data_IF_260032893718
#
_entry.id   IF_260032893718
#
_cell.length_a   1.000
_cell.length_b   1.000
_cell.length_c   1.000
_cell.angle_alpha   90.00
_cell.angle_beta   90.00
_cell.angle_gamma   90.00
#
_symmetry.space_group_name_H-M   'P 1'
#
loop_
_entity.id
_entity.type
_entity.pdbx_description
1 polymer ?
#
# COMPACT_ATOMS: atom_id res chain seq x y z
N UNK A 1 -9.99 -19.59 -3.33
CA UNK A 1 -9.31 -18.63 -5.04
C UNK A 1 -8.90 -17.46 -4.46
N UNK A 2 -7.26 -17.00 -4.52
CA UNK A 2 -7.52 -15.94 -4.38
C UNK A 2 -7.57 -14.70 -5.11
N UNK A 3 -8.55 -13.83 -4.39
CA UNK A 3 -8.76 -12.23 -5.22
C UNK A 3 -7.42 -11.68 -4.98
N UNK A 4 -6.96 -11.47 -5.98
CA UNK A 4 -5.90 -10.13 -6.10
C UNK A 4 -6.68 -9.42 -7.04
N UNK A 5 -6.79 -8.37 -6.36
CA UNK A 5 -7.26 -6.89 -6.56
C UNK A 5 -5.90 -6.02 -7.06
N UNK A 6 -5.92 -5.42 -8.30
CA UNK A 6 -4.74 -4.33 -8.47
C UNK A 6 -5.58 -2.89 -8.29
N UNK A 7 -4.77 -1.92 -7.78
CA UNK A 7 -5.18 -0.62 -8.07
C UNK A 7 -4.16 0.25 -8.53
N UNK A 8 -4.64 0.89 -9.29
CA UNK A 8 -3.50 1.53 -10.27
C UNK A 8 -3.82 2.98 -9.96
N UNK A 9 -3.32 4.19 -9.40
CA UNK A 9 -3.70 5.24 -8.92
C UNK A 9 -3.34 6.57 -10.03
N UNK A 10 -4.14 6.63 -10.67
CA UNK A 10 -4.26 7.68 -11.52
C UNK A 10 -4.27 9.14 -10.78
N UNK A 11 -3.23 9.65 -11.00
CA UNK A 11 -3.24 11.68 -10.96
C UNK A 11 -4.45 12.15 -11.32
N UNK A 12 -5.36 12.58 -10.93
CA UNK A 12 -6.19 13.34 -11.37
C UNK A 12 -5.84 14.77 -10.90
N UNK A 13 -5.33 15.43 -11.75
CA UNK A 13 -5.24 17.19 -11.52
C UNK A 13 -6.46 17.39 -10.94
N UNK A 14 -7.36 17.93 -10.89
CA UNK A 14 -8.93 18.21 -11.00
C UNK A 14 -8.52 20.05 -10.12
N UNK A 15 -8.61 21.02 -10.30
CA UNK A 15 -8.27 22.81 -10.12
C UNK A 15 -9.36 22.41 -9.36
N UNK A 16 -8.99 23.57 -8.16
CA UNK A 16 -10.28 24.35 -7.54
C UNK A 16 -10.98 23.63 -6.38
N UNK A 17 -10.84 24.00 -5.25
CA UNK A 17 -11.14 25.11 -4.11
C UNK A 17 -10.82 24.35 -2.80
N UNK A 18 -9.64 25.33 -2.25
CA UNK A 18 -9.26 25.63 -0.70
C UNK A 18 -10.55 25.27 0.16
N UNK A 19 -10.70 24.11 0.76
CA UNK A 19 -11.44 24.11 2.59
C UNK A 19 -10.00 24.45 3.46
N UNK A 20 -9.89 25.09 3.97
CA UNK A 20 -8.80 24.78 5.38
C UNK A 20 -10.04 24.13 5.94
N UNK A 21 -9.74 22.80 6.30
CA UNK A 21 -9.92 22.15 7.49
C UNK A 21 -8.63 21.34 7.74
N UNK A 22 -8.07 21.59 9.03
CA UNK A 22 -7.05 21.01 10.21
C UNK A 22 -7.65 19.64 10.03
N UNK A 23 -7.63 18.92 8.85
CA UNK A 23 -7.67 17.37 9.62
C UNK A 23 -6.49 16.43 8.91
N UNK A 24 -5.29 16.22 9.74
CA UNK A 24 -3.96 15.75 9.23
C UNK A 24 -4.51 13.66 8.69
N UNK A 25 -5.04 13.81 7.57
CA UNK A 25 -5.63 12.81 7.02
C UNK A 25 -5.33 12.37 5.73
N UNK A 26 -3.85 11.66 5.96
CA UNK A 26 -3.00 11.28 4.59
C UNK A 26 -3.92 10.16 3.95
N UNK A 27 -5.16 9.86 4.70
CA UNK A 27 -5.98 8.65 4.13
C UNK A 27 -6.43 8.93 2.88
N UNK A 28 -5.55 8.64 1.77
CA UNK A 28 -6.03 8.57 0.09
C UNK A 28 -7.37 8.22 0.27
N UNK A 29 -7.39 6.56 0.33
CA UNK A 29 -8.78 6.34 -0.27
C UNK A 29 -9.28 4.98 0.99
N UNK A 30 -10.34 5.13 0.75
CA UNK A 30 -11.04 3.65 1.98
C UNK A 30 -12.11 3.34 1.29
N UNK A 31 -11.95 1.98 0.93
CA UNK A 31 -13.60 1.60 0.09
C UNK A 31 -13.53 0.16 0.16
N UNK A 32 -15.05 -0.20 0.34
CA UNK A 32 -15.48 -1.68 0.48
C UNK A 32 -16.01 -1.88 -0.76
N UNK A 33 -15.36 -2.91 -1.15
CA UNK A 33 -15.47 -4.45 -2.52
C UNK A 33 -17.05 -4.29 -2.55
N UNK A 34 -17.67 -5.25 -3.25
CA UNK A 34 -18.81 -6.35 -3.68
C UNK A 34 -18.74 -7.18 -3.01
N UNK A 35 -17.25 -7.87 -3.39
CA UNK A 35 -17.29 -9.39 -2.57
C UNK A 35 -16.93 -8.58 -0.55
N UNK A 36 -17.17 -7.60 -0.10
CA UNK A 36 -16.97 -7.36 1.11
C UNK A 36 -15.30 -7.24 1.65
N UNK A 37 -14.01 -7.44 0.79
CA UNK A 37 -12.92 -6.72 0.86
C UNK A 37 -12.92 -4.80 1.08
N UNK A 38 -12.06 -4.72 1.85
CA UNK A 38 -11.97 -3.27 2.08
C UNK A 38 -10.48 -2.82 1.47
N UNK A 39 -10.42 -1.95 0.98
CA UNK A 39 -9.20 -1.19 0.76
C UNK A 39 -9.24 0.03 1.20
N UNK A 40 -7.88 0.45 1.59
CA UNK A 40 -7.58 1.49 2.14
C UNK A 40 -5.90 1.97 1.74
N UNK A 41 -5.98 2.98 1.42
CA UNK A 41 -4.84 3.47 0.95
C UNK A 41 -4.04 4.51 1.82
N UNK A 42 -2.75 5.12 1.84
CA UNK A 42 -2.71 6.09 2.77
C UNK A 42 -1.42 6.20 1.69
N UNK A 43 -1.65 8.17 1.37
CA UNK A 43 -0.39 8.87 0.86
C UNK A 43 0.22 9.32 2.08
N UNK A 44 1.70 9.02 1.73
CA UNK A 44 3.21 8.98 2.90
C UNK A 44 3.46 10.48 2.71
N UNK A 45 2.88 11.36 2.96
CA UNK A 45 3.20 12.95 3.20
C UNK A 45 4.14 13.16 4.53
N UNK A 46 4.11 12.81 5.67
CA UNK A 46 4.18 12.73 6.88
C UNK A 46 5.80 12.57 7.30
N UNK A 47 6.75 13.06 7.79
CA UNK A 47 7.81 12.93 8.38
C UNK A 47 7.64 12.06 9.71
N UNK A 48 9.16 10.59 9.47
CA UNK A 48 8.79 9.81 10.47
C UNK A 48 8.43 10.44 11.73
N UNK A 49 8.61 11.56 12.47
CA UNK A 49 8.55 11.85 13.93
C UNK A 49 6.92 12.03 14.24
N UNK A 50 6.04 12.45 12.65
CA UNK A 50 4.89 12.71 12.87
C UNK A 50 4.00 11.16 12.94
N UNK A 51 4.83 10.76 11.59
CA UNK A 51 4.16 8.97 11.73
C UNK A 51 4.11 8.63 13.08
N UNK A 52 5.47 8.71 14.07
CA UNK A 52 5.49 8.04 15.22
C UNK A 52 4.47 8.57 16.38
N UNK A 53 4.52 9.97 16.30
CA UNK A 53 3.12 10.30 16.81
C UNK A 53 1.63 10.16 16.70
N UNK A 54 1.60 10.02 15.43
CA UNK A 54 0.04 9.08 15.14
C UNK A 54 0.24 7.64 14.93
N UNK A 55 0.84 7.23 15.57
CA UNK A 55 0.63 5.81 15.99
C UNK A 55 1.62 5.11 17.37
N UNK A 56 0.76 3.89 17.14
CA UNK A 56 0.30 3.60 19.10
C UNK A 56 1.32 2.23 18.49
N UNK A 57 2.69 2.84 18.03
CA UNK A 57 3.26 1.19 18.07
C UNK A 57 4.14 0.95 19.49
N UNK A 58 4.14 -0.81 19.39
CA UNK A 58 4.59 -1.17 20.67
C UNK A 58 6.09 -1.15 20.78
N UNK A 59 6.73 -0.78 21.85
CA UNK A 59 8.35 -0.77 21.62
C UNK A 59 8.89 -1.57 21.07
N UNK A 60 9.14 -2.68 21.35
CA UNK A 60 10.13 -3.89 20.99
C UNK A 60 9.79 -3.58 19.28
N UNK A 61 8.78 -3.49 18.56
CA UNK A 61 8.55 -3.05 17.23
C UNK A 61 8.89 -1.83 16.71
N UNK A 62 8.79 -0.82 17.26
CA UNK A 62 9.34 0.96 16.99
C UNK A 62 11.26 0.17 17.17
N UNK A 63 11.62 -0.19 18.15
CA UNK A 63 13.06 -0.45 17.63
C UNK A 63 13.52 -1.34 16.62
N UNK A 64 12.63 -2.59 15.96
CA UNK A 64 12.78 -2.91 14.66
C UNK A 64 13.02 -2.10 13.62
N UNK A 65 11.80 -1.42 13.87
CA UNK A 65 11.92 -0.52 12.93
C UNK A 65 12.92 0.96 12.41
N UNK A 66 13.50 1.24 13.71
CA UNK A 66 14.54 1.83 13.88
C UNK A 66 15.92 1.60 13.55
N UNK A 67 15.96 0.09 13.15
CA UNK A 67 17.40 -0.68 13.01
C UNK A 67 17.37 -0.34 11.33
N UNK A 68 15.78 -0.17 10.16
CA UNK A 68 16.16 0.78 9.10
C UNK A 68 16.92 1.65 8.89
N UNK A 69 17.87 1.48 7.98
CA UNK A 69 19.11 2.75 7.83
C UNK A 69 17.83 3.26 6.85
N UNK A 70 17.54 2.95 5.83
CA UNK A 70 16.58 3.94 4.90
C UNK A 70 15.35 4.17 6.06
N UNK A 71 15.29 6.32 5.79
CA UNK A 71 14.42 6.82 6.31
C UNK A 71 12.68 6.49 5.56
N UNK A 72 13.13 6.47 4.43
CA UNK A 72 11.63 6.07 3.27
C UNK A 72 11.73 4.55 3.67
N UNK A 73 12.38 3.52 4.13
CA UNK A 73 11.45 2.38 4.59
C UNK A 73 11.16 2.51 6.05
N UNK A 74 11.61 3.17 7.26
CA UNK A 74 11.24 3.53 8.37
C UNK A 74 9.68 4.31 7.88
N UNK A 75 9.63 5.18 7.35
CA UNK A 75 8.36 6.06 7.21
C UNK A 75 7.36 5.09 6.24
N UNK A 76 7.44 4.28 5.63
CA UNK A 76 6.40 3.34 5.14
C UNK A 76 6.01 2.49 6.57
N UNK A 77 7.18 1.56 6.84
CA UNK A 77 6.80 0.73 8.32
C UNK A 77 5.80 1.79 9.60
N UNK A 78 6.05 2.62 9.67
CA UNK A 78 4.79 3.49 10.03
C UNK A 78 3.72 3.85 9.90
N UNK A 79 3.83 4.18 8.67
CA UNK A 79 2.63 4.39 7.88
C UNK A 79 1.35 3.64 7.75
N UNK A 80 2.41 2.15 7.64
CA UNK A 80 1.49 0.78 7.39
C UNK A 80 0.40 0.73 8.86
N UNK A 81 1.50 1.16 9.92
CA UNK A 81 0.66 1.11 11.26
C UNK A 81 -0.49 2.16 11.36
N UNK A 82 -0.34 3.65 10.70
CA UNK A 82 -1.25 4.72 11.32
C UNK A 82 -2.47 4.44 10.25
N UNK A 83 -2.34 3.40 9.00
CA UNK A 83 -3.30 2.69 8.13
C UNK A 83 -4.19 2.01 9.19
N UNK A 84 -3.14 0.96 9.60
CA UNK A 84 -3.96 -0.33 10.46
C UNK A 84 -5.20 0.32 11.67
N UNK A 85 -4.52 1.38 12.43
CA UNK A 85 -5.30 1.96 12.95
C UNK A 85 -6.01 2.84 12.84
N UNK A 86 -5.74 3.63 11.30
CA UNK A 86 -7.16 4.34 10.79
C UNK A 86 -8.39 3.32 10.44
N UNK A 87 -7.99 2.31 9.99
CA UNK A 87 -9.10 1.24 9.80
C UNK A 87 -9.39 0.28 10.65
N UNK A 88 -8.97 -0.05 11.62
CA UNK A 88 -9.31 -0.92 12.98
C UNK A 88 -10.02 0.02 14.13
N UNK A 89 -11.16 0.09 14.82
CA UNK A 89 -11.30 1.12 15.89
C UNK A 89 -10.39 0.74 17.08
N UNK A 90 -10.14 -0.85 17.10
CA UNK A 90 -8.95 -1.22 18.28
C UNK A 90 -7.87 -1.84 18.03
N UNK A 91 -6.76 -1.33 19.09
CA UNK A 91 -5.51 -1.61 18.87
C UNK A 91 -4.99 -3.20 18.19
N UNK A 92 -4.62 -3.27 16.68
CA UNK A 92 -4.10 -4.03 15.93
C UNK A 92 -2.56 -4.46 16.38
N UNK A 93 -2.13 -6.09 16.41
CA UNK A 93 -1.32 -6.07 16.19
C UNK A 93 -0.52 -6.80 15.17
N UNK A 94 -0.01 -6.17 14.31
CA UNK A 94 0.58 -6.69 13.03
C UNK A 94 1.92 -8.02 12.95
N UNK A 95 1.85 -8.91 12.39
CA UNK A 95 2.83 -9.60 12.92
C UNK A 95 3.27 -10.50 11.13
N UNK A 96 4.14 -11.37 11.06
CA UNK A 96 4.17 -12.08 10.05
C UNK A 96 4.38 -13.13 10.21
N UNK A 97 3.83 -14.61 9.39
CA UNK A 97 4.51 -15.88 9.29
C UNK A 97 6.07 -15.43 9.03
N UNK A 98 6.60 -16.89 8.75
CA UNK A 98 7.79 -17.51 8.68
C UNK A 98 7.88 -17.05 7.04
N UNK A 99 6.76 -17.06 6.33
CA UNK A 99 6.87 -17.13 4.44
C UNK A 99 6.98 -15.12 4.27
N UNK A 100 6.90 -14.81 5.50
CA UNK A 100 6.95 -13.40 5.25
C UNK A 100 5.13 -12.92 5.06
N UNK A 101 4.25 -13.63 5.45
CA UNK A 101 2.89 -13.26 5.23
C UNK A 101 2.34 -12.45 6.32
N UNK A 102 2.00 -11.36 6.43
CA UNK A 102 1.60 -10.54 7.19
C UNK A 102 -0.03 -11.29 7.78
N UNK A 103 -0.31 -10.93 9.00
CA UNK A 103 -1.54 -11.24 10.13
C UNK A 103 -1.83 -10.42 11.18
N UNK A 104 -2.79 -10.39 11.54
CA UNK A 104 -2.93 -9.75 12.50
C UNK A 104 -3.74 -10.63 13.86
N UNK A 105 -2.91 -10.18 14.98
CA UNK A 105 -3.05 -10.89 15.84
C UNK A 105 -4.42 -10.51 16.29
N UNK A 106 -5.06 -11.76 17.14
CA UNK A 106 -6.12 -11.79 17.86
C UNK A 106 -7.25 -11.05 16.79
N UNK A 107 -6.97 -11.37 15.57
CA UNK A 107 -8.32 -10.77 14.73
C UNK A 107 -8.23 -12.24 13.61
N UNK A 108 -9.26 -12.74 13.32
CA UNK A 108 -9.59 -13.44 12.00
C UNK A 108 -9.45 -12.83 10.60
N UNK A 109 -9.36 -11.52 10.55
CA UNK A 109 -9.81 -10.96 9.51
C UNK A 109 -7.86 -11.25 8.66
N UNK A 110 -8.51 -11.59 7.44
CA UNK A 110 -6.99 -11.88 6.62
C UNK A 110 -6.41 -10.32 6.11
N UNK A 111 -5.28 -10.04 5.72
CA UNK A 111 -5.08 -8.99 5.56
C UNK A 111 -3.67 -9.12 4.40
N UNK A 112 -3.65 -8.02 3.32
CA UNK A 112 -2.68 -7.96 2.35
C UNK A 112 -1.79 -6.25 2.84
N UNK A 113 -0.64 -6.36 2.45
CA UNK A 113 0.13 -4.81 2.89
C UNK A 113 1.36 -4.89 1.35
N UNK A 114 0.55 -3.94 0.82
CA UNK A 114 1.97 -3.26 -0.11
C UNK A 114 2.25 -2.01 -0.04
N UNK A 115 3.27 -1.50 -0.94
CA UNK A 115 3.48 -0.27 -0.38
C UNK A 115 4.56 0.16 -1.48
N UNK A 116 5.07 1.83 -1.98
CA UNK A 116 5.39 2.30 -3.08
C UNK A 116 6.46 3.66 -2.25
N UNK A 117 7.20 4.13 -2.33
CA UNK A 117 7.47 5.06 -2.02
C UNK A 117 6.96 6.32 -1.21
N UNK A 118 5.67 6.05 -2.14
CA UNK A 118 4.86 7.36 -1.73
C UNK A 118 3.10 6.98 -0.75
N UNK A 119 3.09 5.79 -1.26
CA UNK A 119 1.80 5.34 -0.98
C UNK A 119 1.83 4.17 -0.15
N UNK A 120 1.35 3.40 1.29
CA UNK A 120 0.89 2.24 1.01
C UNK A 120 -0.74 2.08 1.62
N UNK A 121 -0.94 0.82 1.57
CA UNK A 121 -1.92 0.17 1.45
C UNK A 121 -2.23 -1.07 1.67
N UNK A 122 -3.51 -0.71 2.07
CA UNK A 122 -4.01 -2.46 2.59
C UNK A 122 -5.56 -3.16 2.00
N UNK A 123 -5.46 -4.27 1.78
CA UNK A 123 -6.95 -5.04 1.55
C UNK A 123 -6.85 -5.65 2.95
N UNK A 124 -8.42 -5.61 3.10
CA UNK A 124 -8.69 -6.93 4.30
C UNK A 124 -9.95 -7.70 4.49
N UNK A 125 -10.39 -8.88 4.31
CA UNK A 125 -11.51 -9.49 4.42
C UNK A 125 -11.64 -10.38 5.47
N UNK A 126 -12.73 -10.77 6.04
CA UNK A 126 -13.30 -11.18 7.09
C UNK A 126 -12.82 -13.23 7.01
N UNK A 127 -13.45 -13.28 5.39
CA UNK A 127 -13.77 -14.80 5.51
C UNK A 127 -12.75 -15.19 4.67
N UNK A 128 -12.17 -14.37 4.03
CA UNK A 128 -11.44 -14.98 2.38
C UNK A 128 -9.64 -14.51 2.54
N UNK A 129 -8.80 -15.26 1.75
CA UNK A 129 -7.70 -14.79 1.50
C UNK A 129 -7.66 -13.45 0.40
N UNK A 130 -6.84 -12.26 0.81
CA UNK A 130 -6.76 -11.64 -0.45
C UNK A 130 -5.62 -11.06 -0.84
N UNK A 131 -5.24 -10.29 -1.42
CA UNK A 131 -3.96 -9.68 -2.13
C UNK A 131 -4.33 -8.62 -2.80
N UNK A 132 -3.20 -7.61 -2.51
CA UNK A 132 -3.25 -6.22 -2.80
C UNK A 132 -1.70 -5.81 -3.35
N UNK A 133 -1.62 -5.73 -4.32
CA UNK A 133 -0.07 -4.46 -5.25
C UNK A 133 -0.33 -3.46 -5.82
N UNK A 134 0.39 -2.41 -5.59
CA UNK A 134 0.72 -1.19 -5.69
C UNK A 134 1.97 -0.70 -6.66
N UNK A 135 1.66 -0.69 -7.32
CA UNK A 135 2.89 -0.15 -8.31
C UNK A 135 2.91 1.89 -9.06
N UNK A 136 3.81 2.61 -9.37
CA UNK A 136 4.05 3.28 -9.78
C UNK A 136 4.33 3.38 -11.18
N UNK A 137 3.31 3.98 -12.00
CA UNK A 137 3.46 4.42 -13.14
C UNK A 137 4.63 5.41 -13.78
N UNK A 138 5.44 5.89 -12.64
CA UNK A 138 6.84 6.58 -13.47
C UNK A 138 7.77 5.67 -13.55
N UNK A 139 7.74 4.42 -12.91
CA UNK A 139 8.59 3.06 -13.05
C UNK A 139 9.18 3.00 -14.60
N UNK A 140 10.36 2.64 -14.46
CA UNK A 140 10.96 2.61 -16.01
C UNK A 140 10.90 1.21 -15.64
N UNK A 141 10.22 0.41 -16.91
CA UNK A 141 10.12 -0.62 -16.52
C UNK A 141 10.90 -1.59 -17.91
N UNK A 142 11.83 -1.09 -18.60
CA UNK A 142 12.65 -1.09 -19.99
C UNK A 142 13.66 -2.31 -19.18
N UNK A 143 13.57 -2.61 -18.18
CA UNK A 143 14.81 -3.35 -17.52
C UNK A 143 14.58 -4.74 -17.52
N UNK A 144 12.98 -5.32 -17.32
CA UNK A 144 12.25 -5.66 -17.29
C UNK A 144 11.46 -6.43 -18.38
N UNK A 145 11.49 -5.64 -19.26
CA UNK A 145 10.45 -5.49 -20.72
C UNK A 145 11.09 -7.35 -21.60
N UNK A 146 11.90 -7.03 -21.45
CA UNK A 146 12.15 -8.25 -22.34
C UNK A 146 12.45 -9.74 -21.32
N UNK A 147 12.23 -9.56 -20.30
CA UNK A 147 11.76 -10.61 -19.32
C UNK A 147 10.52 -11.03 -19.23
N UNK A 148 9.59 -9.92 -19.49
CA UNK A 148 8.24 -10.67 -18.88
C UNK A 148 7.04 -10.27 -20.19
N UNK A 149 7.70 -9.81 -21.34
CA UNK A 149 6.86 -9.98 -22.71
C UNK A 149 7.60 -10.53 -23.53
N UNK A 150 7.05 -10.84 -24.77
CA UNK A 150 7.40 -12.12 -25.91
C UNK A 150 7.84 -10.88 -26.62
N UNK A 151 8.74 -11.14 -27.51
CA UNK A 151 9.01 -10.08 -28.96
C UNK A 151 7.59 -9.85 -29.70
N UNK A 152 6.80 -10.74 -30.02
CA UNK A 152 5.40 -10.27 -30.19
C UNK A 152 4.51 -9.35 -29.56
N UNK A 153 3.88 -9.73 -28.32
CA UNK A 153 4.03 -8.63 -27.32
C UNK A 153 4.47 -7.49 -27.25
N UNK A 154 5.43 -7.33 -27.59
CA UNK A 154 6.59 -5.66 -27.54
C UNK A 154 6.35 -5.23 -28.57
N UNK A 155 6.03 -6.09 -29.82
CA UNK A 155 5.29 -5.41 -31.27
C UNK A 155 3.96 -4.76 -31.18
N UNK A 156 3.24 -5.56 -30.70
CA UNK A 156 1.78 -5.24 -30.65
C UNK A 156 1.61 -4.00 -29.55
N UNK A 157 2.53 -3.29 -28.76
CA UNK A 157 2.27 -1.79 -27.79
C UNK A 157 2.85 -0.89 -28.77
N UNK A 158 2.00 -0.50 -28.88
CA UNK A 158 2.29 1.36 -29.64
C UNK A 158 2.88 2.45 -28.68
N UNK A 159 2.45 2.01 -27.54
CA UNK A 159 2.45 3.35 -26.83
C UNK A 159 3.30 2.78 -25.46
N UNK A 160 4.46 3.84 -25.18
CA UNK A 160 5.67 3.34 -23.98
C UNK A 160 4.14 3.45 -22.57
N UNK A 161 3.37 3.83 -22.46
CA UNK A 161 2.42 4.18 -21.33
C UNK A 161 1.66 3.00 -21.01
N UNK A 162 0.98 2.05 -22.50
CA UNK A 162 0.84 0.68 -22.72
C UNK A 162 1.46 -0.49 -22.14
N UNK A 163 2.62 0.14 -22.41
CA UNK A 163 3.76 -1.23 -21.87
C UNK A 163 3.95 -1.50 -20.50
N UNK A 164 4.08 0.20 -20.16
CA UNK A 164 4.17 0.19 -18.34
C UNK A 164 3.34 0.00 -17.88
N UNK A 165 1.78 -0.05 -18.20
CA UNK A 165 0.64 -0.84 -17.83
C UNK A 165 0.78 -2.09 -17.68
N UNK A 166 1.04 -3.14 -18.41
CA UNK A 166 1.15 -3.96 -18.70
C UNK A 166 2.49 -4.95 -17.97
N UNK A 167 3.76 -4.26 -17.82
CA UNK A 167 4.70 -5.15 -17.16
C UNK A 167 4.66 -4.31 -15.53
N UNK A 168 3.91 -3.79 -15.33
CA UNK A 168 3.66 -3.08 -13.88
C UNK A 168 2.29 -4.20 -13.19
N UNK A 169 1.91 -6.15 -14.28
CA UNK A 169 1.08 -6.80 -13.59
C UNK A 169 1.77 -8.30 -12.85
#
# INVERSE_FOLDING_TARGET
MVCTHRIVIYRYSESGHFIEHFNYMALYLRKKLDNKAEIAVWQVTETEEELMNLTSVPTDELEEIMLFRSESQRRQKLAVRALINEVFEEKMYLNHHDNGKPYLENCATTISITHTEKYVAIIIHDDEEVGIDIESLDRNFAAVEKKALSEDEIEDLEDDDKKNEQLAI
#
